data_IF_769320896583
#
_entry.id   IF_769320896583
#
_cell.length_a   1.000
_cell.length_b   1.000
_cell.length_c   1.000
_cell.angle_alpha   90.00
_cell.angle_beta   90.00
_cell.angle_gamma   90.00
#
_symmetry.space_group_name_H-M   'P 1'
#
loop_
_entity.id
_entity.type
_entity.pdbx_description
1 polymer ?
#
# COMPACT_ATOMS: atom_id res chain seq x y z
N UNK A 1 10.30 -18.45 0.26
CA UNK A 1 11.24 -17.72 0.26
C UNK A 1 10.89 -16.82 0.57
N UNK A 2 12.31 -16.04 1.06
CA UNK A 2 11.40 -14.75 2.17
C UNK A 2 11.36 -13.57 1.21
N UNK A 3 10.50 -12.86 2.08
CA UNK A 3 10.11 -11.48 0.89
C UNK A 3 11.11 -10.12 0.24
N UNK A 4 11.18 -10.13 -0.97
CA UNK A 4 12.63 -8.97 -0.55
C UNK A 4 12.90 -7.99 -0.56
N UNK A 5 13.70 -7.70 -0.13
CA UNK A 5 14.19 -6.21 0.79
C UNK A 5 13.75 -5.42 -0.08
N UNK A 6 14.31 -5.14 -1.37
CA UNK A 6 14.03 -3.85 -2.30
C UNK A 6 13.27 -5.15 -3.36
N UNK A 7 12.03 -3.89 -3.71
CA UNK A 7 11.02 -3.93 -4.71
C UNK A 7 10.41 -2.97 -5.34
N UNK A 8 9.60 -3.06 -6.35
CA UNK A 8 8.87 -1.96 -6.87
C UNK A 8 7.71 -2.18 -7.80
N UNK A 9 6.74 -1.49 -7.50
CA UNK A 9 5.75 -1.99 -8.00
C UNK A 9 4.99 -0.65 -8.88
N UNK A 10 5.10 -1.10 -10.29
CA UNK A 10 4.69 -0.50 -11.52
C UNK A 10 3.15 -0.39 -11.68
N UNK A 11 2.39 0.80 -12.28
CA UNK A 11 0.88 0.33 -12.46
C UNK A 11 0.78 1.52 -12.87
N UNK A 12 -0.37 1.23 -13.95
CA UNK A 12 -1.03 2.48 -14.63
C UNK A 12 -2.90 2.55 -14.87
N UNK A 13 -3.32 3.43 -14.02
CA UNK A 13 -4.69 3.03 -13.87
C UNK A 13 -5.76 4.41 -13.59
N UNK A 14 -6.77 4.31 -14.09
CA UNK A 14 -8.02 5.62 -14.12
C UNK A 14 -8.67 5.24 -12.95
N UNK A 15 -8.43 5.20 -11.52
CA UNK A 15 -9.65 5.35 -10.27
C UNK A 15 -10.76 6.32 -10.82
N UNK A 16 -12.13 5.70 -10.39
CA UNK A 16 -13.11 6.53 -10.74
C UNK A 16 -12.99 7.94 -9.16
N UNK A 17 -13.43 8.72 -9.83
CA UNK A 17 -12.89 9.87 -8.88
C UNK A 17 -13.68 9.89 -7.19
N UNK A 18 -13.14 9.93 -6.52
CA UNK A 18 -13.24 9.69 -4.75
C UNK A 18 -13.36 8.59 -4.06
N UNK A 19 -12.91 7.69 -5.17
CA UNK A 19 -12.71 6.37 -4.75
C UNK A 19 -11.35 6.25 -3.33
N UNK A 20 -11.75 5.63 -2.51
CA UNK A 20 -10.52 4.58 -1.45
C UNK A 20 -10.90 3.53 -1.53
N UNK A 21 -9.32 2.78 -1.77
CA UNK A 21 -9.21 1.48 -2.12
C UNK A 21 -7.63 1.05 -1.92
N UNK A 22 -7.96 -0.62 -1.65
CA UNK A 22 -6.82 -0.95 -2.13
C UNK A 22 -7.01 -1.53 -3.54
N UNK A 23 -5.69 -1.02 -3.93
CA UNK A 23 -5.59 -1.65 -5.59
C UNK A 23 -4.68 -2.96 -5.43
N UNK A 24 -3.38 -3.19 -4.13
CA UNK A 24 -3.24 -4.66 -4.10
C UNK A 24 -2.92 -4.69 -2.55
N UNK A 25 -3.44 -5.88 -2.23
CA UNK A 25 -3.22 -6.76 -1.21
C UNK A 25 -2.00 -7.53 -0.73
N UNK A 26 -1.22 -7.88 -0.21
CA UNK A 26 -1.04 -9.43 0.42
C UNK A 26 -0.64 -9.53 1.53
N UNK A 27 -1.34 -10.90 1.53
CA UNK A 27 -1.37 -11.13 3.19
C UNK A 27 -0.63 -12.44 3.23
N UNK A 28 -0.15 -12.87 4.74
CA UNK A 28 0.62 -14.05 4.92
C UNK A 28 -0.41 -15.03 5.24
N UNK A 29 0.24 -16.35 6.02
CA UNK A 29 -0.51 -17.39 6.06
C UNK A 29 -1.59 -16.92 7.05
N UNK A 30 -0.88 -16.47 8.01
CA UNK A 30 -1.82 -15.75 9.16
C UNK A 30 -2.80 -15.02 9.01
N UNK A 31 -3.02 -14.26 7.70
CA UNK A 31 -4.23 -13.57 7.35
C UNK A 31 -3.76 -11.95 7.36
N UNK A 32 -2.78 -11.78 7.77
CA UNK A 32 -2.03 -10.53 7.72
C UNK A 32 -1.70 -9.67 6.98
N UNK A 33 -2.17 -9.20 6.62
CA UNK A 33 -1.31 -7.66 5.62
C UNK A 33 0.00 -7.36 5.44
N UNK A 34 0.95 -8.04 4.74
CA UNK A 34 2.27 -8.03 4.53
C UNK A 34 2.81 -6.73 3.60
N UNK A 35 1.55 -6.67 2.61
CA UNK A 35 1.72 -5.35 1.84
C UNK A 35 0.51 -4.97 1.57
N UNK A 36 0.26 -3.61 1.57
CA UNK A 36 -0.86 -2.98 0.99
C UNK A 36 -0.55 -1.51 0.09
N UNK A 37 -0.95 -1.14 -1.50
CA UNK A 37 -1.19 -0.25 -2.10
C UNK A 37 -2.41 0.06 -1.96
N UNK A 38 -2.99 1.37 -1.45
CA UNK A 38 -3.58 2.19 -1.59
C UNK A 38 -4.01 3.01 -2.87
N UNK A 39 -5.58 2.97 -3.28
CA UNK A 39 -5.68 4.52 -3.94
C UNK A 39 -6.88 5.07 -3.91
N UNK A 40 -6.34 6.18 -3.73
CA UNK A 40 -7.47 7.85 -2.77
C UNK A 40 -6.57 8.83 -2.88
N UNK A 41 -7.57 9.71 -1.75
CA UNK A 41 -6.75 10.52 -1.96
C UNK A 41 -5.88 10.58 -0.71
N UNK A 42 -4.44 10.83 -0.11
CA UNK A 42 -3.81 11.05 0.57
C UNK A 42 -3.11 9.38 0.94
N UNK A 43 -2.90 8.94 -0.09
CA UNK A 43 -2.94 6.85 -0.41
C UNK A 43 -1.67 6.73 0.97
N UNK A 44 -1.81 5.50 1.18
CA UNK A 44 -0.98 4.71 2.22
C UNK A 44 -0.24 3.54 1.60
N UNK A 45 0.88 3.65 1.73
CA UNK A 45 1.83 2.13 1.43
C UNK A 45 1.76 1.68 2.45
N UNK A 46 1.30 0.41 2.81
CA UNK A 46 1.48 -0.46 4.04
C UNK A 46 2.59 -1.24 3.47
N UNK A 47 3.43 -1.92 4.60
CA UNK A 47 4.69 -2.72 4.06
C UNK A 47 4.94 -3.55 5.79
N UNK A 48 4.65 -4.65 6.23
CA UNK A 48 5.81 -5.07 6.70
C UNK A 48 7.28 -5.98 6.39
N UNK A 49 8.21 -5.68 6.93
CA UNK A 49 10.12 -6.00 6.74
C UNK A 49 9.63 -7.05 7.67
N UNK A 50 10.73 -7.92 7.37
CA UNK A 50 11.32 -9.21 8.08
C UNK A 50 11.13 -9.11 9.89
N UNK A 51 11.29 -7.89 10.19
CA UNK A 51 11.41 -7.27 11.67
C UNK A 51 9.82 -6.47 12.32
N UNK A 52 8.75 -7.04 11.61
CA UNK A 52 7.61 -7.09 11.79
C UNK A 52 7.20 -4.65 11.41
N UNK A 53 8.15 -3.95 11.03
CA UNK A 53 8.43 -2.50 10.98
C UNK A 53 8.14 -2.11 9.37
N UNK A 54 7.40 -1.04 9.35
CA UNK A 54 6.87 -0.48 10.05
C UNK A 54 5.63 -0.45 11.59
N UNK A 55 4.90 0.25 11.57
CA UNK A 55 3.93 -0.44 12.60
C UNK A 55 2.37 0.78 11.99
N UNK A 56 1.82 0.06 12.05
CA UNK A 56 0.69 0.89 11.51
C UNK A 56 0.31 2.50 11.43
N UNK A 57 0.68 2.97 12.66
CA UNK A 57 0.95 4.21 13.23
C UNK A 57 2.10 5.21 11.99
N UNK A 58 3.34 4.20 11.62
CA UNK A 58 4.26 4.64 11.07
C UNK A 58 4.12 4.13 9.65
N UNK A 59 3.23 4.07 9.19
CA UNK A 59 3.21 4.30 7.04
C UNK A 59 3.32 5.22 6.47
N UNK A 60 4.28 4.70 5.48
CA UNK A 60 4.11 6.23 4.60
C UNK A 60 2.96 6.39 4.36
N UNK A 61 2.92 7.68 4.74
CA UNK A 61 1.32 8.80 4.15
C UNK A 61 1.99 9.48 2.84
N UNK A 62 1.20 9.77 1.75
CA UNK A 62 1.51 10.55 0.62
C UNK A 62 0.42 11.94 0.64
N UNK A 63 0.60 12.39 1.95
CA UNK A 63 -0.69 13.28 2.06
C UNK A 63 -1.13 14.32 1.07
N UNK A 64 0.17 14.76 0.51
CA UNK A 64 -0.40 15.69 -1.12
C UNK A 64 -0.86 15.38 -2.12
N UNK A 65 -1.39 13.52 -2.41
CA UNK A 65 -1.13 12.95 -3.54
C UNK A 65 -2.83 12.85 -3.95
N UNK A 66 -3.20 13.08 -5.05
CA UNK A 66 -4.42 12.33 -4.98
C UNK A 66 -4.61 11.43 -6.16
N UNK A 67 -5.09 10.29 -6.39
CA UNK A 67 -4.73 9.09 -7.04
C UNK A 67 -6.24 8.82 -7.67
N UNK A 68 -7.31 9.17 -7.12
CA UNK A 68 -8.64 9.23 -7.20
C UNK A 68 -9.36 10.35 -7.90
N UNK A 69 -8.70 11.53 -8.75
CA UNK A 69 -9.45 12.17 -9.11
C UNK A 69 -10.20 12.34 -10.56
N UNK A 70 -9.88 11.34 -11.38
CA UNK A 70 -10.85 10.96 -12.32
C UNK A 70 -10.29 10.46 -13.89
#
# INVERSE_FOLDING_TARGET
GVFPEDFSILTTIKPKAGIQSFLLSIYNEKGVQQLGVEVGRSPVFLYEDQTGKPTPEDYPLFRSLNLADG
#
